data_IF_715171392468
#
_entry.id   IF_715171392468
#
_cell.length_a   1.000
_cell.length_b   1.000
_cell.length_c   1.000
_cell.angle_alpha   90.00
_cell.angle_beta   90.00
_cell.angle_gamma   90.00
#
_symmetry.space_group_name_H-M   'P 1'
#
loop_
_entity.id
_entity.type
_entity.pdbx_description
1 polymer ?
#
# COMPACT_ATOMS: atom_id res chain seq x y z
N UNK A 1 -5.27 -4.31 58.81
CA UNK A 1 -5.49 -5.76 57.29
C UNK A 1 -6.46 -5.18 57.07
N UNK A 2 -6.09 -4.32 55.35
CA UNK A 2 -7.28 -3.89 54.59
C UNK A 2 -7.45 -4.81 53.32
N UNK A 3 -8.35 -5.22 53.78
CA UNK A 3 -9.44 -6.16 52.32
C UNK A 3 -9.54 -5.06 51.34
N UNK A 4 -8.68 -4.30 50.15
CA UNK A 4 -9.30 -3.55 49.34
C UNK A 4 -10.22 -4.73 48.26
N UNK A 5 -11.32 -4.78 48.53
CA UNK A 5 -11.51 -5.73 47.39
C UNK A 5 -12.76 -4.80 46.36
N UNK A 6 -11.96 -4.12 45.58
CA UNK A 6 -12.34 -2.98 44.64
C UNK A 6 -12.24 -4.00 43.53
N UNK A 7 -13.50 -4.92 42.92
CA UNK A 7 -13.13 -5.11 41.51
C UNK A 7 -13.98 -4.57 40.97
N UNK A 8 -13.72 -3.48 40.27
CA UNK A 8 -13.65 -3.11 38.78
C UNK A 8 -13.74 -3.92 38.21
N UNK A 9 -14.88 -4.15 37.55
CA UNK A 9 -15.50 -5.33 36.51
C UNK A 9 -15.27 -4.75 35.33
N UNK A 10 -14.00 -4.56 34.83
CA UNK A 10 -13.22 -4.04 33.80
C UNK A 10 -13.19 -5.44 32.78
N UNK A 11 -14.17 -4.89 31.13
CA UNK A 11 -14.39 -5.63 29.97
C UNK A 11 -13.14 -5.51 29.70
N UNK A 12 -12.46 -6.22 28.42
CA UNK A 12 -11.21 -5.94 27.64
C UNK A 12 -12.00 -5.60 26.49
N UNK A 13 -11.67 -4.35 26.03
CA UNK A 13 -11.69 -3.93 24.56
C UNK A 13 -11.98 -4.45 23.43
N UNK A 14 -10.65 -5.71 23.43
CA UNK A 14 -10.47 -6.70 22.05
C UNK A 14 -11.14 -7.41 21.98
N UNK A 15 -11.38 -8.80 23.16
CA UNK A 15 -11.95 -9.81 22.88
C UNK A 15 -13.46 -9.67 23.68
N UNK A 16 -13.89 -8.60 24.10
CA UNK A 16 -15.01 -8.46 24.82
C UNK A 16 -15.24 -9.67 26.22
N UNK A 17 -14.06 -10.08 26.45
CA UNK A 17 -14.67 -10.81 27.85
C UNK A 17 -14.41 -10.07 28.91
N UNK A 18 -14.78 -10.83 30.46
CA UNK A 18 -14.24 -10.24 31.72
C UNK A 18 -12.86 -10.28 31.94
N UNK A 19 -12.64 -9.10 32.49
CA UNK A 19 -11.30 -9.22 33.42
C UNK A 19 -10.62 -9.69 34.52
N UNK A 20 -10.31 -10.97 34.53
CA UNK A 20 -10.17 -11.15 36.01
C UNK A 20 -9.10 -11.44 36.51
N UNK A 21 -8.19 -10.62 36.31
CA UNK A 21 -6.93 -9.97 37.04
C UNK A 21 -6.75 -8.37 36.92
N UNK A 22 -5.63 -7.83 37.08
CA UNK A 22 -5.55 -6.24 36.47
C UNK A 22 -5.87 -5.83 35.14
N UNK A 23 -6.19 -4.79 35.14
CA UNK A 23 -6.29 -4.52 33.27
C UNK A 23 -5.30 -3.86 32.89
N UNK A 24 -4.84 -3.69 31.94
CA UNK A 24 -3.82 -3.24 31.42
C UNK A 24 -4.19 -2.26 30.36
N UNK A 25 -4.03 -0.95 30.31
CA UNK A 25 -4.63 0.09 29.63
C UNK A 25 -3.48 1.12 28.28
N UNK A 26 -4.41 1.19 27.52
CA UNK A 26 -4.16 1.59 26.03
C UNK A 26 -5.02 2.63 25.59
N UNK A 27 -4.07 3.41 25.10
CA UNK A 27 -5.35 4.71 24.29
C UNK A 27 -6.59 4.74 24.97
N UNK A 28 -6.98 4.89 26.04
CA UNK A 28 -8.16 5.23 26.93
C UNK A 28 -8.75 3.93 27.25
N UNK A 29 -8.66 2.73 27.08
CA UNK A 29 -9.13 1.51 26.74
C UNK A 29 -8.67 0.48 27.88
N UNK A 30 -9.13 -0.38 28.49
CA UNK A 30 -8.86 -1.53 29.10
C UNK A 30 -8.71 -3.04 28.17
N UNK A 31 -7.37 -3.61 28.66
CA UNK A 31 -6.91 -4.82 27.54
C UNK A 31 -6.57 -5.93 28.34
N UNK A 32 -7.01 -7.13 28.49
CA UNK A 32 -6.49 -8.51 28.81
C UNK A 32 -5.00 -8.41 28.25
N UNK A 33 -4.40 -9.10 28.64
CA UNK A 33 -2.77 -9.43 28.82
C UNK A 33 -2.39 -9.06 27.16
N UNK A 34 -3.19 -10.79 26.73
CA UNK A 34 -3.07 -10.95 25.41
C UNK A 34 -3.84 -9.69 23.89
N UNK A 35 -4.76 -9.59 24.38
CA UNK A 35 -5.41 -8.51 23.53
C UNK A 35 -4.36 -7.26 23.39
N UNK A 36 -3.50 -6.71 24.93
CA UNK A 36 -2.84 -5.93 25.11
C UNK A 36 -1.90 -5.67 24.41
N UNK A 37 -1.31 -7.32 24.38
CA UNK A 37 0.11 -7.30 23.62
C UNK A 37 0.03 -6.91 22.00
N UNK A 38 -1.08 -7.57 21.23
CA UNK A 38 -1.71 -7.20 19.67
C UNK A 38 -1.56 -5.66 19.78
N UNK A 39 -2.49 -5.17 20.68
CA UNK A 39 -2.79 -3.82 20.54
C UNK A 39 -1.33 -2.49 20.69
N UNK A 40 -0.70 -3.32 21.34
CA UNK A 40 0.62 -2.57 21.29
C UNK A 40 1.18 -2.40 20.61
N UNK A 41 1.06 -3.96 19.72
CA UNK A 41 2.09 -4.18 18.54
C UNK A 41 1.43 -3.57 17.05
N UNK A 42 0.03 -3.77 17.39
CA UNK A 42 -0.87 -2.12 16.01
C UNK A 42 -0.23 -0.71 16.54
N UNK A 43 -0.10 -0.01 17.64
CA UNK A 43 0.41 1.43 17.80
C UNK A 43 1.53 1.34 16.87
N UNK A 44 2.73 0.42 17.94
CA UNK A 44 3.69 0.60 16.76
C UNK A 44 4.36 0.79 15.27
N UNK A 45 3.37 -0.26 15.27
CA UNK A 45 3.20 -0.45 13.40
C UNK A 45 2.72 0.70 13.00
N UNK A 46 1.39 1.66 13.61
CA UNK A 46 0.92 2.58 13.01
C UNK A 46 1.99 3.66 13.22
N UNK A 47 2.63 3.98 14.50
CA UNK A 47 4.04 4.89 14.29
C UNK A 47 5.08 5.04 13.42
N UNK A 48 5.29 3.48 13.48
CA UNK A 48 6.24 2.79 12.03
C UNK A 48 6.06 3.36 10.91
N UNK A 49 4.58 2.98 10.16
CA UNK A 49 4.01 3.69 9.35
C UNK A 49 3.87 5.17 8.97
N UNK A 50 3.50 5.80 10.35
CA UNK A 50 3.79 7.80 10.06
C UNK A 50 4.86 7.91 9.66
N UNK A 51 5.95 6.88 10.31
CA UNK A 51 7.24 7.59 10.29
C UNK A 51 7.68 7.24 8.38
N UNK A 52 7.12 6.43 8.03
CA UNK A 52 7.59 6.54 6.36
C UNK A 52 6.89 7.14 5.41
N UNK A 53 6.03 7.63 6.03
CA UNK A 53 4.79 8.24 5.12
C UNK A 53 5.76 9.86 5.80
N UNK A 54 6.31 10.15 6.48
CA UNK A 54 7.02 11.46 6.82
C UNK A 54 8.20 11.50 6.23
N UNK A 55 9.26 10.33 6.43
CA UNK A 55 10.44 10.21 5.48
C UNK A 55 10.06 10.28 4.11
N UNK A 56 8.84 9.74 3.42
CA UNK A 56 8.71 9.64 1.99
C UNK A 56 8.31 11.73 2.04
N UNK A 57 7.72 12.61 2.38
CA UNK A 57 7.13 13.65 2.05
C UNK A 57 8.68 14.57 2.14
N UNK A 58 9.67 14.04 3.29
CA UNK A 58 10.94 15.01 3.35
C UNK A 58 12.03 14.86 2.26
N UNK A 59 12.07 13.25 2.13
CA UNK A 59 12.81 13.18 0.56
C UNK A 59 12.35 13.49 -0.67
N UNK A 60 10.84 13.70 -0.87
CA UNK A 60 10.65 14.64 -1.73
C UNK A 60 10.43 15.57 -2.15
N UNK A 61 10.25 16.70 -1.16
CA UNK A 61 10.09 17.88 -0.95
C UNK A 61 11.42 18.57 -0.71
N UNK A 62 12.69 17.49 -0.19
CA UNK A 62 14.29 17.91 0.12
C UNK A 62 13.99 18.91 1.38
N UNK A 63 12.60 18.67 2.34
CA UNK A 63 12.59 19.81 3.62
C UNK A 63 13.42 18.57 5.30
N UNK A 64 13.83 19.09 5.84
CA UNK A 64 14.48 18.85 6.97
C UNK A 64 12.49 18.51 7.91
N UNK A 65 11.65 19.66 7.97
CA UNK A 65 10.60 19.24 9.18
C UNK A 65 9.42 19.30 7.98
N UNK A 66 8.07 18.54 8.67
CA UNK A 66 7.11 18.81 7.64
C UNK A 66 5.95 19.86 8.51
N UNK A 67 6.26 21.00 7.94
CA UNK A 67 5.28 22.33 8.30
C UNK A 67 4.01 21.71 8.82
N UNK A 68 3.59 22.64 10.05
CA UNK A 68 2.08 22.04 10.74
C UNK A 68 1.10 22.04 9.57
N UNK A 69 0.75 22.81 8.74
CA UNK A 69 -0.19 23.00 8.17
C UNK A 69 -0.41 21.55 7.31
N UNK A 70 0.85 20.90 6.83
CA UNK A 70 0.73 19.94 5.85
C UNK A 70 0.43 18.40 6.96
N UNK A 71 0.85 18.52 8.50
CA UNK A 71 0.32 17.63 9.63
C UNK A 71 -0.84 17.62 9.53
N UNK A 72 -1.07 19.14 9.48
CA UNK A 72 -2.51 18.87 9.78
C UNK A 72 -3.64 18.51 8.17
N UNK A 73 -2.88 18.62 7.40
CA UNK A 73 -3.79 18.27 6.11
C UNK A 73 -3.79 16.60 6.39
N UNK A 74 -2.71 15.81 6.72
CA UNK A 74 -2.61 14.45 7.09
C UNK A 74 -3.67 13.84 8.13
N UNK A 75 -3.64 14.65 9.11
CA UNK A 75 -4.79 14.20 9.89
C UNK A 75 -5.76 14.56 8.99
N UNK A 76 -6.36 15.13 8.89
CA UNK A 76 -7.66 15.34 7.97
C UNK A 76 -8.15 14.36 7.38
N UNK A 77 -7.00 13.81 6.56
CA UNK A 77 -7.19 12.45 5.59
C UNK A 77 -7.45 11.50 6.29
N UNK A 78 -6.77 10.87 7.68
CA UNK A 78 -6.77 9.89 8.20
C UNK A 78 -7.92 10.18 9.47
N UNK A 79 -8.62 10.99 9.55
CA UNK A 79 -10.35 11.08 9.81
C UNK A 79 -11.32 10.87 8.98
N UNK A 80 -11.04 11.23 8.01
CA UNK A 80 -11.86 10.70 6.61
C UNK A 80 -11.54 8.82 6.39
N UNK A 81 -11.17 8.53 7.21
CA UNK A 81 -11.13 6.65 7.02
C UNK A 81 -9.80 6.55 6.18
N UNK A 82 -9.18 7.14 6.00
CA UNK A 82 -7.85 6.95 4.69
C UNK A 82 -7.14 6.18 5.68
N UNK A 83 -5.97 4.97 5.16
CA UNK A 83 -4.99 4.95 5.65
C UNK A 83 -3.50 5.41 5.54
N UNK A 84 -2.66 5.00 6.50
CA UNK A 84 -1.15 5.87 6.45
C UNK A 84 -0.56 5.50 4.80
N UNK A 85 -0.93 4.03 4.94
CA UNK A 85 0.03 3.57 3.65
C UNK A 85 -0.52 4.14 2.11
N UNK A 86 -1.86 4.43 2.30
CA UNK A 86 -2.79 5.03 1.19
C UNK A 86 -2.58 6.25 1.00
N UNK A 87 -2.15 7.49 1.76
CA UNK A 87 -1.39 8.28 1.74
C UNK A 87 -0.14 8.36 1.45
N UNK A 88 0.81 7.43 1.44
CA UNK A 88 2.31 7.05 1.30
C UNK A 88 2.12 6.93 -0.23
N UNK A 89 1.41 5.65 -0.61
CA UNK A 89 0.80 5.21 -1.93
C UNK A 89 0.22 6.50 -3.01
N UNK A 90 -0.18 7.39 -2.33
CA UNK A 90 -0.73 8.58 -3.06
C UNK A 90 0.32 9.55 -3.38
N UNK A 91 1.54 9.73 -2.72
CA UNK A 91 2.07 10.87 -2.86
C UNK A 91 3.71 9.94 -3.97
N UNK A 92 3.15 9.05 -3.81
CA UNK A 92 4.54 7.69 -4.89
C UNK A 92 3.86 8.06 -5.61
N UNK A 93 2.62 7.81 -6.28
CA UNK A 93 1.62 7.98 -7.56
C UNK A 93 1.74 9.02 -8.00
N UNK A 94 1.73 9.97 -7.19
CA UNK A 94 1.21 11.54 -8.00
C UNK A 94 3.11 11.80 -8.57
N UNK A 95 4.32 11.81 -7.48
CA UNK A 95 5.17 12.22 -8.41
C UNK A 95 6.42 11.48 -8.67
N UNK A 96 6.46 9.82 -8.24
CA UNK A 96 7.17 8.63 -8.83
C UNK A 96 6.91 8.16 -10.05
N UNK A 97 5.43 7.92 -10.38
CA UNK A 97 4.59 7.09 -11.08
C UNK A 97 3.89 8.35 -12.44
N UNK A 98 3.58 9.48 -11.59
CA UNK A 98 3.02 9.69 -12.83
C UNK A 98 3.93 11.03 -13.31
N UNK A 99 5.26 11.23 -12.47
CA UNK A 99 6.56 11.95 -12.69
C UNK A 99 5.71 13.39 -13.00
N UNK A 100 4.69 14.05 -11.67
CA UNK A 100 4.78 15.54 -11.27
C UNK A 100 5.81 16.27 -11.16
N UNK A 101 6.32 17.45 -11.63
CA UNK A 101 7.04 18.26 -11.14
C UNK A 101 7.11 18.70 -9.16
N UNK A 102 8.24 18.30 -8.34
CA UNK A 102 7.59 18.83 -7.11
C UNK A 102 7.07 20.99 -6.77
N UNK A 103 6.26 21.07 -6.52
CA UNK A 103 5.64 22.00 -6.35
C UNK A 103 5.64 22.18 -4.81
N UNK A 104 5.18 23.53 -4.17
CA UNK A 104 5.30 23.99 -3.14
C UNK A 104 4.66 22.77 -1.88
N UNK A 105 5.86 22.38 -0.97
CA UNK A 105 4.78 21.54 -0.16
C UNK A 105 3.41 21.61 0.65
N UNK A 106 3.18 22.91 0.78
CA UNK A 106 1.83 23.21 1.13
C UNK A 106 0.58 22.69 0.26
N UNK A 107 1.04 22.76 -0.82
CA UNK A 107 -0.12 22.00 -1.72
C UNK A 107 -0.40 20.44 -1.59
N UNK A 108 0.68 19.91 -0.68
CA UNK A 108 -0.06 18.48 -0.48
C UNK A 108 -1.46 18.13 -0.01
N UNK A 109 -1.36 18.43 0.85
CA UNK A 109 -3.23 18.29 1.32
C UNK A 109 -4.43 18.56 -0.42
N UNK A 110 -3.88 18.77 -0.85
CA UNK A 110 -4.98 18.87 -2.23
C UNK A 110 -4.76 17.98 -2.59
N UNK A 111 -3.25 17.55 -3.10
CA UNK A 111 -2.88 16.19 -3.72
C UNK A 111 -3.42 15.16 -2.79
N UNK A 112 -2.82 15.07 -1.74
CA UNK A 112 -3.84 13.57 -0.71
C UNK A 112 -4.84 13.79 -0.80
N UNK A 113 -5.58 14.92 -0.96
CA UNK A 113 -7.17 14.55 -1.32
C UNK A 113 -7.83 14.53 -2.63
N UNK A 114 -7.36 14.56 -3.33
CA UNK A 114 -7.80 14.65 -4.84
C UNK A 114 -7.38 13.31 -5.53
N UNK A 115 -5.96 12.86 -5.36
CA UNK A 115 -5.41 11.75 -6.06
C UNK A 115 -5.06 10.30 -5.24
N UNK A 116 -6.15 10.47 -4.22
CA UNK A 116 -6.10 9.36 -3.05
C UNK A 116 -6.62 7.73 -4.14
N UNK A 117 -8.05 8.53 -4.53
CA UNK A 117 -8.33 7.45 -4.96
C UNK A 117 -7.86 6.60 -6.31
N UNK A 118 -7.19 7.34 -7.07
CA UNK A 118 -6.85 7.31 -8.19
C UNK A 118 -5.56 6.47 -7.90
N UNK A 119 -4.55 6.42 -6.95
CA UNK A 119 -3.56 5.87 -6.19
C UNK A 119 -3.91 4.52 -6.28
N UNK A 120 -4.83 4.65 -4.98
CA UNK A 120 -5.37 3.71 -4.53
C UNK A 120 -5.64 2.32 -5.69
N UNK A 121 -6.74 2.93 -6.72
CA UNK A 121 -6.89 1.98 -7.78
C UNK A 121 -5.70 1.28 -8.67
N UNK A 122 -4.79 2.45 -9.05
CA UNK A 122 -2.98 2.12 -9.40
C UNK A 122 -2.41 0.90 -8.81
N UNK A 123 -2.40 1.00 -7.40
CA UNK A 123 -1.76 -0.34 -6.73
C UNK A 123 -2.86 -1.21 -6.77
N UNK A 124 -3.87 -1.34 -6.33
CA UNK A 124 -4.83 -2.54 -6.64
C UNK A 124 -5.00 -3.07 -7.95
N UNK A 125 -4.67 -2.51 -8.83
CA UNK A 125 -4.29 -2.96 -10.35
C UNK A 125 -2.85 -3.28 -10.68
N UNK A 126 -1.77 -2.62 -10.65
CA UNK A 126 -0.68 -3.41 -10.25
C UNK A 126 -0.67 -4.54 -9.33
N UNK A 127 -1.19 -4.40 -7.96
CA UNK A 127 -1.02 -5.78 -7.62
C UNK A 127 -1.20 -7.12 -8.01
N UNK A 128 -2.59 -6.68 -8.76
CA UNK A 128 -3.45 -7.77 -9.37
C UNK A 128 -2.65 -8.18 -10.64
N UNK A 129 -1.89 -7.04 -11.24
CA UNK A 129 -1.02 -8.11 -12.45
C UNK A 129 0.26 -8.86 -11.71
N UNK A 130 1.03 -8.20 -10.87
CA UNK A 130 1.52 -9.18 -10.19
C UNK A 130 1.16 -10.50 -9.64
N UNK A 131 0.30 -10.86 -8.89
CA UNK A 131 -0.35 -11.55 -8.43
C UNK A 131 -0.50 -12.61 -9.75
N UNK A 132 -1.31 -11.88 -10.93
CA UNK A 132 -1.26 -13.26 -12.10
C UNK A 132 -0.12 -13.55 -12.53
N UNK A 133 0.81 -12.63 -12.46
CA UNK A 133 2.44 -13.01 -13.17
C UNK A 133 3.35 -14.07 -12.52
N UNK A 134 2.74 -14.12 -11.23
CA UNK A 134 3.19 -15.23 -10.19
C UNK A 134 2.75 -16.51 -10.44
N UNK A 135 1.88 -16.88 -11.01
CA UNK A 135 1.03 -17.90 -11.17
C UNK A 135 1.43 -17.93 -12.68
N UNK A 136 1.84 -17.34 -13.58
CA UNK A 136 2.24 -17.92 -14.91
C UNK A 136 3.51 -19.32 -14.62
N UNK A 137 3.11 -20.30 -14.62
CA UNK A 137 4.48 -21.11 -15.50
C UNK A 137 4.90 -20.72 -16.08
N UNK A 138 6.09 -20.53 -16.66
CA UNK A 138 7.00 -20.24 -17.40
C UNK A 138 7.71 -21.62 -18.01
N UNK A 139 7.38 -22.71 -17.83
CA UNK A 139 8.35 -24.00 -18.22
C UNK A 139 7.35 -24.27 -19.56
N UNK A 140 7.52 -23.41 -20.76
CA UNK A 140 7.43 -23.81 -21.78
C UNK A 140 8.37 -24.91 -21.65
N UNK A 141 7.92 -26.19 -22.52
CA UNK A 141 8.81 -26.85 -23.08
C UNK A 141 9.35 -26.57 -23.95
N UNK A 142 10.49 -27.07 -23.92
CA UNK A 142 11.72 -26.42 -25.56
C UNK A 142 11.02 -27.24 -26.93
N UNK A 143 10.48 -26.29 -27.93
CA UNK A 143 9.75 -26.92 -28.96
C UNK A 143 11.38 -26.88 -29.84
N UNK A 144 11.46 -28.54 -29.84
CA UNK A 144 11.85 -29.10 -30.52
C UNK A 144 12.04 -28.85 -32.05
N UNK A 145 12.22 -27.71 -32.87
CA UNK A 145 12.00 -27.36 -34.15
C UNK A 145 12.67 -28.52 -35.72
N UNK A 146 11.88 -29.98 -35.62
CA UNK A 146 12.89 -30.26 -36.71
C UNK A 146 12.88 -29.72 -37.94
N UNK A 147 14.31 -29.21 -38.08
CA UNK A 147 14.53 -28.89 -39.29
C UNK A 147 14.87 -30.32 -40.17
N UNK A 148 13.85 -30.35 -41.16
CA UNK A 148 13.95 -31.41 -42.23
C UNK A 148 14.83 -30.67 -43.28
N UNK A 149 15.35 -31.06 -44.42
CA UNK A 149 16.48 -30.53 -45.36
C UNK A 149 15.63 -30.08 -46.33
N UNK A 150 14.88 -29.90 -46.20
CA UNK A 150 13.75 -29.43 -47.39
C UNK A 150 13.45 -27.75 -47.44
N UNK A 151 13.49 -27.16 -45.90
CA UNK A 151 13.50 -26.14 -45.51
C UNK A 151 14.49 -25.16 -45.93
N UNK A 152 15.61 -25.49 -46.79
CA UNK A 152 16.75 -24.70 -47.00
C UNK A 152 16.80 -24.31 -48.61
N UNK A 153 15.53 -24.44 -48.97
CA UNK A 153 15.53 -23.93 -50.05
C UNK A 153 15.01 -22.42 -50.16
N UNK A 154 16.05 -21.45 -50.68
CA UNK A 154 15.78 -19.70 -50.64
C UNK A 154 14.73 -19.71 -51.05
N UNK A 155 13.63 -19.10 -50.07
CA UNK A 155 12.43 -17.97 -50.82
C UNK A 155 13.02 -17.43 -51.70
N UNK A 156 12.65 -17.55 -53.02
CA UNK A 156 12.32 -16.77 -54.23
C UNK A 156 11.56 -15.29 -53.57
N UNK A 157 11.69 -14.21 -53.50
CA UNK A 157 10.77 -13.00 -53.65
C UNK A 157 9.49 -12.98 -53.94
N UNK A 158 9.19 -13.90 -54.87
CA UNK A 158 8.10 -13.85 -55.94
C UNK A 158 7.08 -14.44 -54.70
N UNK A 159 6.71 -15.08 -54.14
CA UNK A 159 5.90 -15.64 -53.16
C UNK A 159 4.94 -15.20 -51.97
N UNK A 160 5.89 -13.83 -51.78
CA UNK A 160 5.19 -12.82 -50.51
C UNK A 160 4.25 -11.81 -51.11
N UNK A 161 3.20 -12.21 -51.67
CA UNK A 161 2.05 -11.60 -52.54
C UNK A 161 1.04 -10.76 -50.53
N UNK A 162 1.43 -9.89 -49.85
CA UNK A 162 0.43 -9.72 -48.84
C UNK A 162 -0.75 -8.95 -49.75
N UNK A 163 -2.48 -9.83 -49.54
CA UNK A 163 -3.53 -8.70 -49.88
C UNK A 163 -3.91 -7.72 -48.63
N UNK A 164 -3.60 -6.39 -49.45
CA UNK A 164 -3.94 -5.71 -48.64
C UNK A 164 -5.55 -5.10 -47.91
N UNK A 165 -5.97 -5.69 -47.81
CA UNK A 165 -7.92 -5.93 -47.34
C UNK A 165 -8.12 -5.89 -46.26
N UNK A 166 -6.71 -6.24 -45.32
CA UNK A 166 -7.76 -6.58 -44.03
C UNK A 166 -6.89 -5.25 -43.11
N UNK A 167 -6.84 -4.24 -43.62
CA UNK A 167 -6.24 -2.93 -43.11
C UNK A 167 -7.43 -2.09 -43.09
N UNK A 168 -8.83 -2.17 -42.23
CA UNK A 168 -10.01 -1.23 -42.81
C UNK A 168 -10.54 -1.30 -41.15
#
# INVERSE_FOLDING_TARGET
MATNTGSTKSTCYGCGQRILGWPYPLKGHNYCYECFQTAQQEVEKEEQEKEILYHTIRRIFKVSEIPSEVLNAIERELKSGRKIRGLESTIKYYYDIMENPVGPITNLGFILHDQYDNAKNYVARVSAIMRHNDTVDLNVPPVTVKVTRDSLRPIRNDDISYKIEDLK
#
